data_IF_746694365916
#
_entry.id   IF_746694365916
#
_cell.length_a   1.000
_cell.length_b   1.000
_cell.length_c   1.000
_cell.angle_alpha   90.00
_cell.angle_beta   90.00
_cell.angle_gamma   90.00
#
_symmetry.space_group_name_H-M   'P 1'
#
loop_
_entity.id
_entity.type
_entity.pdbx_description
1 polymer ?
#
# COMPACT_ATOMS: atom_id res chain seq x y z
N UNK A 1 -36.28 9.45 -26.41
CA UNK A 1 -35.89 8.71 -25.41
C UNK A 1 -34.28 8.47 -25.92
N UNK A 2 -33.43 9.39 -24.92
CA UNK A 2 -32.29 9.22 -24.14
C UNK A 2 -31.67 8.61 -24.08
N UNK A 3 -31.06 7.28 -24.74
CA UNK A 3 -30.34 6.09 -23.65
C UNK A 3 -28.90 6.92 -23.18
N UNK A 4 -28.89 7.41 -22.34
CA UNK A 4 -27.34 7.74 -21.13
C UNK A 4 -26.81 6.58 -20.45
N UNK A 5 -26.39 5.56 -21.41
CA UNK A 5 -25.90 4.42 -21.06
C UNK A 5 -24.06 5.43 -21.38
N UNK A 6 -23.62 6.06 -20.39
CA UNK A 6 -22.07 6.24 -19.85
C UNK A 6 -21.51 5.13 -19.27
N UNK A 7 -20.97 4.33 -20.29
CA UNK A 7 -19.48 3.79 -20.02
C UNK A 7 -18.42 4.26 -19.39
N UNK A 8 -18.07 3.92 -18.05
CA UNK A 8 -17.04 4.90 -17.17
C UNK A 8 -15.93 3.84 -17.49
N UNK A 9 -14.98 3.98 -18.04
CA UNK A 9 -13.72 2.75 -18.15
C UNK A 9 -12.78 3.19 -16.98
N UNK A 10 -13.02 2.37 -16.20
CA UNK A 10 -12.11 2.35 -15.04
C UNK A 10 -10.55 1.97 -15.66
N UNK A 11 -9.80 2.61 -15.74
CA UNK A 11 -8.36 2.55 -16.10
C UNK A 11 -7.47 2.42 -14.43
N UNK A 12 -6.81 1.77 -14.10
CA UNK A 12 -6.12 1.49 -13.21
C UNK A 12 -4.71 2.43 -13.24
N UNK A 13 -4.63 3.41 -12.46
CA UNK A 13 -3.84 4.33 -12.98
C UNK A 13 -2.75 4.48 -11.59
N UNK A 14 -2.65 3.51 -10.38
CA UNK A 14 -1.61 3.19 -9.48
C UNK A 14 -1.78 1.96 -9.08
N UNK A 15 -0.39 1.39 -8.69
CA UNK A 15 -0.32 -0.12 -8.26
C UNK A 15 0.82 -0.02 -7.16
N UNK A 16 0.51 -0.82 -6.21
CA UNK A 16 1.84 -1.06 -4.79
C UNK A 16 2.52 -2.23 -6.44
N UNK A 17 3.95 -1.56 -6.00
CA UNK A 17 4.88 -2.10 -7.16
C UNK A 17 6.17 -3.23 -6.08
N UNK A 18 5.92 -2.80 -5.32
CA UNK A 18 6.82 -3.76 -3.63
C UNK A 18 5.91 -4.07 -2.68
N UNK A 19 5.33 -4.79 -2.03
CA UNK A 19 5.58 -5.25 -0.46
C UNK A 19 5.96 -5.88 0.31
N UNK A 20 7.20 -5.28 0.92
CA UNK A 20 8.23 -6.07 2.05
C UNK A 20 7.84 -6.11 2.93
N UNK A 21 7.69 -7.24 3.77
CA UNK A 21 7.68 -7.55 5.38
C UNK A 21 8.89 -8.17 5.62
N UNK A 22 10.00 -7.83 6.50
CA UNK A 22 10.84 -8.24 7.54
C UNK A 22 10.20 -8.67 8.41
N UNK A 23 9.54 -9.83 9.14
CA UNK A 23 8.97 -10.16 10.21
C UNK A 23 10.21 -10.09 11.16
N UNK A 24 11.47 -10.84 11.11
CA UNK A 24 12.51 -10.41 12.32
C UNK A 24 12.74 -9.27 12.72
N UNK A 25 13.01 -8.45 11.44
CA UNK A 25 12.78 -7.21 12.51
C UNK A 25 12.20 -6.22 12.10
N UNK A 26 10.83 -6.76 12.04
CA UNK A 26 9.22 -6.14 12.15
C UNK A 26 9.45 -4.56 11.41
N UNK A 27 10.30 -5.01 10.04
CA UNK A 27 9.77 -4.12 9.01
C UNK A 27 9.32 -4.12 8.45
N UNK A 28 8.45 -3.27 7.86
CA UNK A 28 7.38 -2.85 6.46
C UNK A 28 7.89 -2.06 5.55
N UNK A 29 8.01 -2.41 4.12
CA UNK A 29 7.86 -1.43 3.04
C UNK A 29 7.28 -1.91 2.31
N UNK A 30 7.03 -0.32 1.47
CA UNK A 30 5.86 -0.19 0.38
C UNK A 30 6.47 0.59 -0.97
N UNK A 31 6.07 0.59 -1.59
CA UNK A 31 6.12 1.32 -3.45
C UNK A 31 4.83 1.45 -3.74
N UNK A 32 4.35 2.43 -4.00
CA UNK A 32 2.94 2.95 -5.19
C UNK A 32 3.89 3.27 -6.31
N UNK A 33 3.40 3.20 -7.28
CA UNK A 33 3.89 3.49 -8.57
C UNK A 33 2.93 3.65 -9.46
N UNK A 34 3.13 5.22 -10.29
CA UNK A 34 2.10 4.93 -11.60
C UNK A 34 2.27 3.71 -12.46
N UNK A 35 0.85 3.60 -12.95
CA UNK A 35 1.12 2.33 -13.81
C UNK A 35 1.53 2.75 -14.76
N UNK A 36 1.46 3.77 -15.85
CA UNK A 36 1.33 4.21 -16.82
C UNK A 36 3.12 4.37 -17.26
N UNK A 37 3.74 5.02 -16.03
CA UNK A 37 5.15 5.19 -16.22
C UNK A 37 6.29 4.76 -15.20
N UNK A 38 5.52 4.10 -14.70
CA UNK A 38 6.44 2.98 -13.40
C UNK A 38 7.37 3.95 -12.62
N UNK A 39 6.94 4.89 -12.54
CA UNK A 39 7.58 6.29 -11.70
C UNK A 39 6.99 6.19 -9.92
N UNK A 40 8.21 5.68 -9.22
CA UNK A 40 7.73 6.05 -7.61
C UNK A 40 6.60 7.31 -7.49
N UNK A 41 5.56 7.22 -6.85
CA UNK A 41 5.02 8.02 -6.12
C UNK A 41 4.63 8.21 -4.69
N UNK A 42 4.69 7.30 -4.14
CA UNK A 42 4.88 7.10 -2.54
C UNK A 42 5.83 6.27 -1.97
N UNK A 43 6.52 5.99 -1.49
CA UNK A 43 7.54 5.62 -0.47
C UNK A 43 7.29 5.12 0.74
N UNK A 44 6.83 4.09 1.18
CA UNK A 44 6.41 4.00 2.83
C UNK A 44 7.10 2.90 3.48
N UNK A 45 7.98 3.28 4.37
CA UNK A 45 9.17 2.56 5.08
C UNK A 45 8.23 2.26 6.81
N UNK A 46 7.69 1.56 7.61
CA UNK A 46 7.70 1.21 9.14
C UNK A 46 8.30 0.56 9.38
N UNK A 47 8.85 1.01 10.71
CA UNK A 47 9.28 -0.26 11.72
C UNK A 47 8.59 0.55 12.86
N UNK A 48 8.00 -1.09 13.19
CA UNK A 48 7.27 -1.61 14.01
C UNK A 48 7.59 -2.26 15.41
N UNK A 49 8.41 -2.01 15.09
CA UNK A 49 9.42 -2.47 16.86
C UNK A 49 9.53 -0.59 17.15
N UNK A 50 9.96 0.39 16.85
CA UNK A 50 10.03 1.79 17.21
C UNK A 50 8.69 2.49 16.87
N UNK A 51 7.59 1.89 16.71
CA UNK A 51 6.68 2.30 15.94
C UNK A 51 6.55 3.71 15.17
N UNK A 52 7.89 3.97 14.27
CA UNK A 52 7.84 4.79 13.30
C UNK A 52 8.07 4.64 12.01
N UNK A 53 7.17 5.86 11.14
CA UNK A 53 6.97 5.84 9.72
C UNK A 53 7.83 6.68 9.16
N UNK A 54 8.31 6.63 7.86
CA UNK A 54 8.89 6.97 6.91
C UNK A 54 7.86 7.13 6.10
N UNK A 55 7.87 8.22 5.48
CA UNK A 55 7.20 8.38 3.87
C UNK A 55 8.62 9.07 3.01
N UNK A 56 8.89 8.93 2.05
CA UNK A 56 9.74 9.47 1.01
C UNK A 56 8.81 9.31 -0.43
N UNK A 57 9.11 10.14 -1.11
CA UNK A 57 8.62 9.89 -2.84
C UNK A 57 9.24 11.14 -3.24
N UNK A 58 9.55 10.77 -4.35
CA UNK A 58 10.21 11.43 -5.38
C UNK A 58 9.66 12.70 -6.07
N UNK A 59 9.15 13.63 -5.09
CA UNK A 59 8.01 15.11 -5.27
C UNK A 59 7.06 14.57 -5.24
N UNK A 60 6.44 13.18 -5.81
CA UNK A 60 4.74 13.01 -5.71
C UNK A 60 4.44 12.67 -4.89
N UNK A 61 4.91 12.71 -3.91
CA UNK A 61 3.85 12.83 -2.21
C UNK A 61 2.71 14.08 -2.11
N UNK A 62 3.24 15.25 -2.90
CA UNK A 62 2.19 16.00 -3.32
C UNK A 62 1.21 15.37 -4.13
N UNK A 63 1.01 14.33 -4.84
CA UNK A 63 -0.59 13.99 -5.17
C UNK A 63 -1.61 13.55 -4.48
N UNK A 64 -0.71 13.25 -2.92
CA UNK A 64 -1.60 13.12 -1.99
C UNK A 64 -1.88 14.06 -0.47
N UNK A 65 -3.11 13.94 -0.36
CA UNK A 65 -2.83 14.77 0.90
C UNK A 65 -2.64 14.47 1.93
N UNK A 66 -2.20 14.65 3.39
CA UNK A 66 -1.62 14.16 4.82
C UNK A 66 -2.68 13.19 4.89
N UNK A 67 -3.94 13.59 4.81
CA UNK A 67 -5.62 12.74 5.33
C UNK A 67 -5.43 11.13 4.47
N UNK A 68 -4.95 11.51 2.92
CA UNK A 68 -4.99 9.94 2.28
C UNK A 68 -3.48 9.17 2.86
N UNK A 69 -2.59 9.78 2.66
CA UNK A 69 -1.36 9.42 3.27
C UNK A 69 -1.99 8.53 4.60
N UNK A 70 -1.72 9.45 5.37
CA UNK A 70 -2.62 8.70 6.85
C UNK A 70 -3.59 7.83 7.66
N UNK A 71 -4.71 7.47 6.21
CA UNK A 71 -5.19 6.34 6.08
C UNK A 71 -5.06 5.05 5.17
N UNK A 72 -4.26 5.81 4.76
CA UNK A 72 -3.39 4.47 4.03
C UNK A 72 -2.54 3.95 4.69
N UNK A 73 -1.93 4.24 5.20
CA UNK A 73 -0.65 4.17 6.56
C UNK A 73 -1.71 3.27 7.79
N UNK A 74 -2.56 3.75 8.16
CA UNK A 74 -3.72 3.29 9.29
C UNK A 74 -3.70 1.51 8.55
N UNK A 75 -4.32 1.48 7.41
CA UNK A 75 -4.57 0.08 7.05
C UNK A 75 -3.19 -0.67 6.56
N UNK A 76 -2.05 0.19 6.03
CA UNK A 76 -0.74 -1.03 5.89
C UNK A 76 0.00 -1.20 6.92
N UNK A 77 -0.15 -0.29 8.60
CA UNK A 77 -0.08 -0.79 10.05
C UNK A 77 -0.95 -2.18 10.32
N UNK A 78 -2.41 -2.42 9.94
CA UNK A 78 -3.20 -3.50 10.59
C UNK A 78 -2.66 -4.50 9.54
N UNK A 79 -2.61 -4.07 8.26
CA UNK A 79 -2.21 -5.52 7.19
C UNK A 79 -0.63 -6.05 7.60
N UNK A 80 0.55 -5.28 8.42
CA UNK A 80 1.81 -5.30 8.06
C UNK A 80 1.53 -6.34 9.60
N UNK A 81 1.06 -5.69 10.59
CA UNK A 81 0.60 -6.55 12.64
C UNK A 81 0.22 -7.87 11.96
N UNK A 82 -0.81 -7.84 11.46
CA UNK A 82 -1.21 -9.20 11.05
C UNK A 82 -0.78 -10.24 10.23
N UNK A 83 0.12 -9.71 9.38
CA UNK A 83 1.18 -10.53 8.82
C UNK A 83 2.17 -11.38 9.82
N UNK A 84 2.59 -10.19 10.90
CA UNK A 84 3.61 -10.19 12.12
C UNK A 84 3.05 -11.26 12.83
N UNK A 85 1.84 -10.90 13.53
CA UNK A 85 1.44 -12.15 14.73
C UNK A 85 0.49 -13.26 13.86
N UNK A 86 0.71 -13.50 12.86
CA UNK A 86 0.05 -14.67 12.34
C UNK A 86 1.54 -15.72 11.48
N UNK A 87 2.98 -14.96 11.37
CA UNK A 87 3.96 -15.66 10.64
C UNK A 87 3.50 -15.17 9.34
N UNK A 88 2.85 -14.50 8.60
CA UNK A 88 2.50 -14.25 7.36
C UNK A 88 3.58 -14.16 6.07
N UNK A 89 4.03 -14.84 5.43
CA UNK A 89 5.48 -14.83 4.30
C UNK A 89 5.32 -14.19 3.17
N UNK A 90 4.13 -14.32 3.19
CA UNK A 90 3.93 -13.76 1.46
C UNK A 90 1.87 -13.27 1.52
N UNK A 91 2.03 -12.88 0.07
CA UNK A 91 0.86 -12.69 -0.36
C UNK A 91 -0.56 -13.90 -0.36
N UNK A 92 0.32 -14.67 -0.66
CA UNK A 92 -0.48 -16.03 -0.86
C UNK A 92 -1.00 -16.19 0.89
N UNK A 93 -0.63 -16.47 1.58
CA UNK A 93 0.01 -16.70 3.20
C UNK A 93 -1.64 -15.60 4.02
N UNK A 94 -1.43 -14.57 3.27
CA UNK A 94 -2.04 -12.95 4.20
C UNK A 94 -3.50 -13.46 2.80
N UNK A 95 -3.29 -13.22 1.86
CA UNK A 95 -4.70 -13.68 0.89
C UNK A 95 -5.80 -14.56 1.63
N UNK A 96 -5.22 -15.92 2.12
CA UNK A 96 -5.74 -16.99 2.41
C UNK A 96 -6.16 -16.95 3.77
N UNK A 97 -5.31 -16.40 4.90
CA UNK A 97 -6.15 -15.94 6.02
C UNK A 97 -7.29 -14.81 6.05
N UNK A 98 -6.89 -13.90 5.39
CA UNK A 98 -8.06 -12.95 5.25
C UNK A 98 -9.32 -13.82 4.34
N UNK A 99 -9.45 -14.54 3.93
CA UNK A 99 -10.64 -15.61 3.44
C UNK A 99 -11.06 -16.61 4.03
N UNK A 100 -10.71 -16.51 5.89
CA UNK A 100 -11.48 -17.25 6.72
C UNK A 100 -12.26 -17.05 7.43
#
# INVERSE_FOLDING_TARGET
MSDYSSIARIDLVERFNFITIDLENKNFYIQVVDEKSNNVLLGLTMDLKKGTTKVAGNGSVKKYTDEEIEHLLIGLKITAQTCIDNNLYNAYELRKYLER
#
